data_IF_514841369100
#
_entry.id   IF_514841369100
#
_cell.length_a   1.000
_cell.length_b   1.000
_cell.length_c   1.000
_cell.angle_alpha   90.00
_cell.angle_beta   90.00
_cell.angle_gamma   90.00
#
_symmetry.space_group_name_H-M   'P 1'
#
loop_
_entity.id
_entity.type
_entity.pdbx_description
1 polymer ?
#
# COMPACT_ATOMS: atom_id res chain seq x y z
N UNK A 1 -16.60 -15.14 6.48
CA UNK A 1 -16.77 -14.97 5.30
C UNK A 1 -16.55 -15.51 4.02
N UNK A 2 -17.24 -14.98 2.96
CA UNK A 2 -18.20 -15.94 2.21
C UNK A 2 -16.67 -16.90 0.97
N UNK A 3 -17.40 -17.91 0.38
CA UNK A 3 -16.39 -18.53 -0.45
C UNK A 3 -15.39 -17.61 -1.36
N UNK A 4 -15.67 -16.44 -1.94
CA UNK A 4 -15.48 -15.31 -2.64
C UNK A 4 -14.14 -14.68 -2.34
N UNK A 5 -14.67 -14.39 -1.08
CA UNK A 5 -13.61 -13.63 -0.03
C UNK A 5 -12.38 -14.35 0.35
N UNK A 6 -11.98 -15.58 0.65
CA UNK A 6 -11.18 -16.73 0.83
C UNK A 6 -10.63 -17.40 -0.07
N UNK A 7 -11.47 -17.12 -1.29
CA UNK A 7 -10.38 -18.51 -2.12
C UNK A 7 -10.37 -18.07 -3.73
N UNK A 8 -11.05 -16.50 -3.96
CA UNK A 8 -10.85 -16.19 -4.96
C UNK A 8 -10.32 -15.00 -5.20
N UNK A 9 -10.50 -13.75 -4.30
CA UNK A 9 -10.21 -12.20 -4.14
C UNK A 9 -8.59 -12.81 -4.00
N UNK A 10 -8.57 -13.07 -2.67
CA UNK A 10 -6.66 -13.41 -2.83
C UNK A 10 -6.08 -13.48 -4.28
N UNK A 11 -6.43 -13.74 -5.03
CA UNK A 11 -6.14 -14.77 -6.33
C UNK A 11 -6.31 -13.11 -7.47
N UNK A 12 -7.14 -13.17 -7.12
CA UNK A 12 -7.13 -11.86 -8.36
C UNK A 12 -6.32 -10.69 -8.09
N UNK A 13 -6.56 -10.40 -6.37
CA UNK A 13 -5.85 -9.47 -5.85
C UNK A 13 -4.42 -9.58 -6.21
N UNK A 14 -3.51 -10.62 -5.91
CA UNK A 14 -2.05 -10.78 -6.31
C UNK A 14 -1.93 -10.38 -7.72
N UNK A 15 -2.97 -11.35 -8.66
CA UNK A 15 -2.44 -11.08 -9.94
C UNK A 15 -2.64 -9.56 -10.48
N UNK A 16 -3.60 -8.80 -10.26
CA UNK A 16 -3.97 -7.76 -10.39
C UNK A 16 -2.50 -6.44 -9.94
N UNK A 17 -2.45 -6.89 -8.54
CA UNK A 17 -1.62 -5.62 -7.93
C UNK A 17 0.38 -5.87 -8.68
N UNK A 18 0.28 -7.42 -9.23
CA UNK A 18 1.49 -7.87 -9.56
C UNK A 18 1.85 -7.28 -11.24
N UNK A 19 1.10 -7.48 -11.93
CA UNK A 19 0.73 -6.51 -13.51
C UNK A 19 2.00 -5.46 -13.74
N UNK A 20 2.81 -5.53 -14.69
CA UNK A 20 3.91 -5.40 -14.96
C UNK A 20 3.80 -3.43 -15.27
N UNK A 21 2.55 -2.89 -15.53
CA UNK A 21 2.87 -1.28 -15.28
C UNK A 21 2.98 -1.28 -13.59
N UNK A 22 1.91 -1.90 -12.67
CA UNK A 22 2.16 -1.55 -11.35
C UNK A 22 3.57 -1.74 -10.64
N UNK A 23 4.32 -3.22 -11.14
CA UNK A 23 5.49 -3.74 -10.85
C UNK A 23 5.97 -2.38 -10.57
N UNK A 24 6.47 -1.88 -11.84
CA UNK A 24 7.24 -0.20 -12.48
C UNK A 24 7.05 0.66 -11.46
N UNK A 25 5.96 1.00 -10.49
CA UNK A 25 5.54 2.08 -9.65
C UNK A 25 6.34 1.84 -8.29
N UNK A 26 6.19 0.46 -8.30
CA UNK A 26 6.93 -0.02 -6.60
C UNK A 26 8.93 0.18 -7.17
N UNK A 27 9.23 -0.55 -8.45
CA UNK A 27 10.36 -0.61 -8.44
C UNK A 27 10.99 1.30 -8.69
N UNK A 28 10.63 2.34 -8.76
CA UNK A 28 10.21 3.31 -8.20
C UNK A 28 10.65 3.97 -6.92
N UNK A 29 9.89 3.42 -5.83
CA UNK A 29 9.02 3.69 -4.74
C UNK A 29 10.35 2.98 -3.31
N UNK A 30 9.84 1.54 -3.94
CA UNK A 30 10.65 0.34 -2.41
C UNK A 30 12.06 0.55 -2.38
N UNK A 31 12.90 0.74 -3.48
CA UNK A 31 14.24 0.66 -3.47
C UNK A 31 15.02 1.91 -2.83
N UNK A 32 14.05 2.99 -2.65
CA UNK A 32 14.52 4.18 -1.09
C UNK A 32 14.03 3.87 0.23
N UNK A 33 13.52 2.73 0.31
CA UNK A 33 13.55 2.12 1.57
C UNK A 33 14.84 1.75 2.74
N UNK A 34 15.50 2.18 3.57
CA UNK A 34 16.21 1.81 4.40
C UNK A 34 15.92 1.47 5.85
N UNK A 35 16.85 0.94 6.32
CA UNK A 35 16.67 0.30 7.93
C UNK A 35 15.82 -0.59 8.47
N UNK A 36 15.11 -0.10 9.66
CA UNK A 36 14.04 -1.18 9.75
C UNK A 36 12.62 -0.54 9.01
N UNK A 37 11.96 -0.96 8.57
CA UNK A 37 10.69 -0.99 7.42
C UNK A 37 9.42 -1.12 7.85
N UNK A 38 8.70 0.11 8.25
CA UNK A 38 6.88 -0.74 8.40
C UNK A 38 6.57 -0.80 7.07
N UNK A 39 6.42 -1.89 6.98
CA UNK A 39 5.04 -2.18 5.42
C UNK A 39 3.63 -1.99 5.72
N UNK A 40 3.08 -1.58 5.36
CA UNK A 40 1.69 -1.36 5.41
C UNK A 40 0.60 -1.82 4.09
N UNK A 41 -0.59 -2.89 4.21
CA UNK A 41 -0.52 -3.48 3.52
C UNK A 41 0.12 -4.92 2.65
N UNK A 42 1.28 -5.26 3.64
CA UNK A 42 2.14 -6.18 2.80
C UNK A 42 1.85 -7.24 1.80
N UNK A 43 0.07 -7.72 2.60
CA UNK A 43 -0.26 -8.75 1.77
C UNK A 43 0.62 -10.10 1.24
N UNK A 44 0.05 -10.06 -0.48
CA UNK A 44 1.46 -11.35 -0.55
C UNK A 44 2.26 -11.14 -0.97
N UNK A 45 2.95 -9.95 -0.90
CA UNK A 45 4.90 -9.41 -0.28
C UNK A 45 5.10 -9.11 -1.96
N UNK A 46 4.16 -8.27 -2.82
CA UNK A 46 4.35 -7.77 -3.79
C UNK A 46 5.79 -6.73 -3.99
N UNK A 47 5.86 -6.05 -2.86
CA UNK A 47 7.55 -4.60 -2.57
C UNK A 47 8.55 -5.85 -2.38
N UNK A 48 8.55 -7.12 -2.00
CA UNK A 48 9.76 -7.78 -0.78
C UNK A 48 10.66 -7.78 -2.37
N UNK A 49 10.60 -8.77 -3.50
CA UNK A 49 11.45 -8.20 -4.82
C UNK A 49 12.25 -6.82 -4.56
N UNK A 50 11.64 -6.04 -4.55
CA UNK A 50 12.09 -4.45 -4.33
C UNK A 50 12.91 -4.28 -3.89
N UNK A 51 12.82 -4.75 -2.54
CA UNK A 51 13.53 -3.97 -1.06
C UNK A 51 15.07 -4.66 -1.06
N UNK A 52 16.23 -3.18 -0.79
CA UNK A 52 17.61 -3.93 -1.36
C UNK A 52 18.26 -4.32 -0.07
N UNK A 53 18.26 -5.83 0.44
CA UNK A 53 19.03 -6.39 1.29
C UNK A 53 20.35 -5.35 2.22
N UNK A 54 21.06 -4.66 1.38
CA UNK A 54 22.14 -3.89 2.01
C UNK A 54 21.81 -2.46 2.92
N UNK A 55 20.52 -2.23 2.37
CA UNK A 55 19.82 -0.93 3.09
C UNK A 55 18.57 -1.43 3.79
N UNK A 56 18.04 -2.75 3.84
CA UNK A 56 17.06 -2.81 4.74
C UNK A 56 17.28 -3.86 5.50
N UNK A 57 17.13 -3.44 6.67
CA UNK A 57 17.70 -4.57 8.02
C UNK A 57 16.67 -5.74 8.35
N UNK A 58 15.49 -5.14 8.39
CA UNK A 58 14.30 -5.62 9.11
C UNK A 58 12.88 -5.17 8.18
N UNK A 59 11.66 -5.72 7.91
CA UNK A 59 10.72 -5.84 7.60
C UNK A 59 9.62 -6.10 8.20
N UNK A 60 8.76 -5.24 8.98
CA UNK A 60 7.10 -5.31 10.01
C UNK A 60 6.61 -5.13 8.72
N UNK A 61 5.70 -6.38 8.55
CA UNK A 61 4.55 -6.43 7.36
C UNK A 61 3.37 -6.14 8.24
N UNK A 62 2.79 -5.29 8.03
CA UNK A 62 0.94 -5.42 8.69
C UNK A 62 -0.03 -5.35 7.68
N UNK A 63 -0.71 -6.48 7.96
CA UNK A 63 -2.15 -6.97 7.02
C UNK A 63 -2.95 -7.68 7.72
N UNK A 64 -4.16 -7.63 7.64
CA UNK A 64 -4.85 -8.95 8.78
C UNK A 64 -5.65 -9.78 7.71
N UNK A 65 -5.08 -9.56 6.32
CA UNK A 65 -5.47 -10.35 5.73
C UNK A 65 -4.49 -12.24 5.59
N UNK A 66 -5.15 -13.09 6.24
CA UNK A 66 -4.13 -14.16 6.10
C UNK A 66 -4.65 -14.90 5.16
N UNK A 67 -5.47 -14.92 3.91
CA UNK A 67 -5.52 -15.47 2.91
C UNK A 67 -4.56 -15.09 1.84
N UNK A 68 -4.23 -13.70 1.44
CA UNK A 68 -3.52 -13.35 1.07
C UNK A 68 -1.95 -13.18 1.23
N UNK A 69 -1.75 -13.50 2.85
CA UNK A 69 -0.22 -13.24 3.35
C UNK A 69 0.04 -14.95 2.93
N UNK A 70 -0.57 -16.09 2.81
CA UNK A 70 -0.50 -17.40 2.52
C UNK A 70 0.37 -17.08 1.21
N UNK A 71 -0.29 -16.34 0.28
CA UNK A 71 0.69 -16.51 -1.08
C UNK A 71 1.68 -15.64 -1.26
N UNK A 72 1.85 -15.00 -0.48
CA UNK A 72 3.36 -14.72 -0.27
C UNK A 72 4.49 -15.29 0.03
N UNK A 73 4.38 -16.39 -0.02
CA UNK A 73 5.49 -17.73 1.00
C UNK A 73 6.59 -17.80 0.11
N UNK A 74 6.65 -17.72 -1.65
CA UNK A 74 7.31 -17.78 -2.18
C UNK A 74 8.53 -16.39 -1.99
N UNK A 75 7.41 -15.34 -2.35
CA UNK A 75 8.17 -14.33 -2.95
C UNK A 75 8.80 -13.85 -1.05
N UNK A 76 8.65 -14.38 -0.14
CA UNK A 76 9.11 -14.40 1.33
C UNK A 76 10.34 -15.62 1.69
N UNK A 77 10.51 -16.59 0.68
CA UNK A 77 11.42 -17.52 1.04
C UNK A 77 12.36 -17.07 -0.01
N UNK A 78 12.09 -16.32 -1.23
CA UNK A 78 13.07 -15.39 -1.89
C UNK A 78 13.90 -14.42 -1.25
N UNK A 79 13.51 -13.75 -0.44
CA UNK A 79 14.01 -12.72 0.41
C UNK A 79 14.55 -13.13 1.66
N UNK A 80 16.13 -12.52 1.38
CA UNK A 80 16.88 -12.83 2.19
C UNK A 80 16.88 -11.66 3.79
N UNK A 81 15.94 -10.54 3.38
CA UNK A 81 15.86 -9.55 4.79
C UNK A 81 14.90 -10.60 5.95
N UNK A 82 14.96 -10.32 6.73
CA UNK A 82 13.77 -10.76 8.24
C UNK A 82 12.81 -10.28 7.71
N UNK A 83 11.90 -10.99 8.31
CA UNK A 83 10.14 -10.47 7.88
C UNK A 83 8.80 -10.86 9.12
N UNK A 84 8.88 -9.89 9.95
CA UNK A 84 7.85 -10.09 10.75
C UNK A 84 6.60 -9.42 10.24
N UNK A 85 5.17 -10.35 10.37
CA UNK A 85 3.99 -10.00 10.46
C UNK A 85 3.31 -9.55 11.85
N UNK A 86 2.58 -8.87 11.64
CA UNK A 86 1.53 -8.19 12.22
C UNK A 86 0.14 -8.42 11.96
N UNK A 87 -0.66 -9.62 11.84
CA UNK A 87 -2.01 -9.77 11.58
C UNK A 87 -3.37 -8.67 11.29
N UNK A 88 -2.85 -7.40 11.78
CA UNK A 88 -4.09 -6.54 12.00
C UNK A 88 -4.04 -5.16 10.96
N UNK A 89 -5.12 -4.81 11.18
CA UNK A 89 -5.27 -2.90 10.41
C UNK A 89 -4.44 -2.43 11.09
N UNK A 90 -3.98 -1.34 9.47
CA UNK A 90 -3.13 -0.36 9.72
C UNK A 90 -3.47 1.06 10.71
N UNK A 91 -4.62 0.56 11.45
CA UNK A 91 -5.28 1.56 12.53
C UNK A 91 -4.91 1.69 13.35
N UNK A 92 -4.85 0.27 14.10
CA UNK A 92 -4.24 -0.03 15.37
C UNK A 92 -2.83 -1.01 15.55
N UNK A 93 -1.48 -0.46 15.45
CA UNK A 93 -0.42 -1.48 15.24
C UNK A 93 0.03 -1.22 16.79
N UNK A 94 -0.15 -2.37 17.02
CA UNK A 94 0.81 -3.15 18.48
C UNK A 94 2.32 -2.77 18.58
N UNK A 95 2.78 -2.00 18.07
CA UNK A 95 4.56 -1.67 18.61
C UNK A 95 4.15 -0.05 19.37
N UNK A 96 6.19 0.27 19.71
CA UNK A 96 6.24 1.69 20.32
C UNK A 96 6.23 2.34 19.38
N UNK A 97 5.92 3.79 19.76
CA UNK A 97 6.79 4.79 18.64
C UNK A 97 8.38 4.71 18.33
N UNK A 98 8.13 5.22 17.06
CA UNK A 98 9.90 5.74 16.76
C UNK A 98 10.50 4.33 16.22
N UNK A 99 10.44 3.32 16.07
CA UNK A 99 10.59 1.98 15.62
C UNK A 99 11.11 2.02 14.01
N UNK A 100 10.34 2.77 13.58
CA UNK A 100 10.62 2.62 12.09
C UNK A 100 11.51 3.41 11.50
N UNK A 101 12.53 3.33 10.64
CA UNK A 101 13.58 4.45 10.07
C UNK A 101 12.94 4.56 8.63
N UNK A 102 11.92 3.47 7.98
CA UNK A 102 11.04 3.84 6.73
C UNK A 102 9.43 3.58 6.70
N UNK A 103 8.47 4.07 6.37
CA UNK A 103 7.76 3.14 6.38
C UNK A 103 7.10 2.73 4.60
N UNK A 104 6.37 2.01 4.37
CA UNK A 104 6.24 1.49 2.78
C UNK A 104 4.60 1.10 2.91
N UNK A 105 4.26 2.25 2.10
CA UNK A 105 2.79 1.87 1.68
C UNK A 105 2.46 1.69 0.20
N UNK A 106 1.69 0.50 -0.08
CA UNK A 106 1.53 0.59 -1.51
C UNK A 106 0.55 -0.20 -1.69
N UNK A 107 -0.40 0.50 -2.86
CA UNK A 107 -1.71 0.02 -2.87
C UNK A 107 -2.79 -0.21 -1.85
N UNK A 108 -2.49 0.33 -0.55
CA UNK A 108 -3.20 -0.19 0.46
C UNK A 108 -4.39 0.72 1.19
N UNK A 109 -3.89 2.01 0.98
CA UNK A 109 -4.27 3.30 1.68
C UNK A 109 -6.31 3.39 0.88
N UNK A 110 -5.74 2.82 -0.37
CA UNK A 110 -7.33 2.95 -1.20
C UNK A 110 -8.16 2.07 -0.19
N UNK A 111 -7.98 1.26 0.15
CA UNK A 111 -8.54 -0.39 1.15
C UNK A 111 -9.12 -0.07 2.44
N UNK A 112 -8.01 0.76 2.94
CA UNK A 112 -8.18 0.96 4.31
C UNK A 112 -9.49 1.66 5.22
N UNK A 113 -10.55 1.67 5.92
CA UNK A 113 -11.40 2.38 6.14
C UNK A 113 -11.18 3.19 6.56
N UNK A 114 -10.30 3.98 7.89
CA UNK A 114 -10.16 4.86 8.36
C UNK A 114 -8.62 5.11 7.89
N UNK A 115 -8.14 5.51 6.70
CA UNK A 115 -7.08 6.07 6.33
C UNK A 115 -5.90 6.88 6.75
N UNK A 116 -6.88 7.86 7.33
CA UNK A 116 -6.40 8.92 8.14
C UNK A 116 -5.40 8.25 9.62
N UNK A 117 -6.36 7.43 10.10
CA UNK A 117 -6.27 6.98 11.41
C UNK A 117 -4.83 6.33 11.24
N UNK A 118 -4.79 5.42 9.84
CA UNK A 118 -3.84 4.90 9.49
C UNK A 118 -2.16 5.33 9.59
N UNK A 119 -2.18 6.34 8.31
CA UNK A 119 -1.37 7.62 8.43
C UNK A 119 -1.07 8.32 9.93
N UNK A 120 -1.80 8.63 10.76
CA UNK A 120 -1.42 8.78 12.42
C UNK A 120 -0.40 7.99 12.58
N UNK A 121 -0.86 6.37 13.04
CA UNK A 121 -0.35 5.04 13.28
C UNK A 121 1.36 5.18 12.90
N UNK A 122 1.32 5.27 11.37
CA UNK A 122 2.75 5.24 10.19
C UNK A 122 3.65 6.26 11.22
N UNK A 123 3.14 7.44 11.27
CA UNK A 123 4.05 8.90 11.88
C UNK A 123 4.41 8.71 13.24
N UNK A 124 3.64 7.55 14.21
CA UNK A 124 3.43 7.61 15.26
C UNK A 124 4.53 6.39 15.47
N UNK A 125 4.47 5.04 14.67
CA UNK A 125 5.73 4.85 14.80
C UNK A 125 7.11 4.78 14.21
N UNK A 126 7.01 5.63 13.11
CA UNK A 126 8.25 6.24 11.85
C UNK A 126 9.24 7.08 13.25
N UNK A 127 10.35 6.75 12.60
CA UNK A 127 11.35 7.62 13.68
C UNK A 127 11.43 9.33 13.40
N UNK A 128 12.11 10.31 14.68
CA UNK A 128 12.02 11.47 14.01
C UNK A 128 12.91 11.37 12.67
N UNK A 129 12.89 11.85 11.78
CA UNK A 129 13.69 12.16 10.56
C UNK A 129 13.46 10.71 9.48
N UNK A 130 12.52 10.13 9.64
CA UNK A 130 12.38 8.44 8.66
C UNK A 130 11.13 9.46 8.12
N UNK A 131 10.87 8.91 6.90
CA UNK A 131 10.69 9.21 5.95
C UNK A 131 9.09 7.97 5.44
N UNK A 132 7.76 8.36 4.74
CA UNK A 132 6.90 7.33 4.36
C UNK A 132 7.29 7.29 2.99
N UNK A 133 7.28 6.33 2.31
CA UNK A 133 6.95 5.75 1.26
C UNK A 133 6.11 5.03 0.74
N UNK A 134 5.44 6.25 -0.38
CA UNK A 134 4.10 5.34 -1.09
C UNK A 134 4.08 5.73 -2.65
N UNK A 135 3.34 4.61 -3.49
CA UNK A 135 2.72 4.68 -4.13
C UNK A 135 1.30 3.91 -4.36
N UNK A 136 0.29 4.39 -4.77
CA UNK A 136 -0.78 4.58 -4.74
C UNK A 136 -2.04 4.98 -6.14
N UNK A 137 -3.42 4.44 -6.16
CA UNK A 137 -4.22 4.62 -6.93
C UNK A 137 -5.12 5.70 -5.94
N UNK A 138 -5.25 6.62 -7.17
CA UNK A 138 -6.62 7.63 -6.25
C UNK A 138 -7.02 8.69 -7.27
N UNK A 139 -7.77 9.44 -6.58
CA UNK A 139 -8.87 10.59 -7.17
C UNK A 139 -8.29 11.05 -8.62
N UNK A 140 -8.91 10.43 -9.53
CA UNK A 140 -8.11 11.50 -11.10
C UNK A 140 -8.55 13.38 -10.64
N UNK A 141 -7.59 13.52 -11.66
CA UNK A 141 -7.06 14.85 -12.01
C UNK A 141 -8.61 15.49 -13.02
N UNK A 142 -8.89 14.94 -13.58
CA UNK A 142 -10.26 14.48 -14.44
C UNK A 142 -11.13 14.22 -14.06
N UNK A 143 -11.95 15.71 -14.25
CA UNK A 143 -13.52 15.69 -13.60
C UNK A 143 -14.48 14.34 -14.02
N UNK A 144 -14.27 14.45 -15.26
CA UNK A 144 -14.55 13.16 -16.21
C UNK A 144 -14.41 12.11 -15.91
N UNK A 145 -13.36 11.39 -15.35
CA UNK A 145 -13.44 10.16 -15.17
C UNK A 145 -13.28 10.30 -13.18
N UNK A 146 -13.42 11.61 -12.36
CA UNK A 146 -13.35 11.27 -10.96
C UNK A 146 -14.96 10.97 -11.21
N UNK A 147 -16.12 11.58 -12.26
CA UNK A 147 -17.16 11.35 -11.90
C UNK A 147 -18.05 9.99 -12.19
N UNK A 148 -16.92 9.34 -13.13
CA UNK A 148 -16.79 7.64 -13.54
C UNK A 148 -16.70 6.97 -12.17
N UNK A 149 -15.00 7.49 -11.67
CA UNK A 149 -14.42 6.78 -10.18
C UNK A 149 -15.89 6.84 -9.06
N UNK A 150 -16.20 7.86 -9.01
CA UNK A 150 -17.59 7.86 -7.70
C UNK A 150 -18.55 7.14 -8.16
N UNK A 151 -19.12 6.96 -9.37
CA UNK A 151 -20.51 5.89 -9.85
C UNK A 151 -19.61 4.34 -9.62
N UNK A 152 -18.64 3.87 -10.26
CA UNK A 152 -18.55 2.50 -9.51
C UNK A 152 -17.85 2.02 -7.93
N UNK A 153 -17.34 3.07 -8.08
CA UNK A 153 -16.52 2.83 -6.08
C UNK A 153 -17.25 1.76 -5.08
N UNK A 154 -18.87 1.86 -5.24
CA UNK A 154 -20.11 1.26 -4.37
C UNK A 154 -19.54 0.21 -4.92
N UNK A 155 -19.31 -0.11 -5.96
CA UNK A 155 -20.02 -1.70 -6.69
C UNK A 155 -18.12 -2.46 -6.51
N UNK A 156 -17.17 -1.37 -7.20
CA UNK A 156 -15.84 -1.73 -6.81
C UNK A 156 -15.32 -2.49 -5.69
N UNK A 157 -15.98 -1.21 -4.44
CA UNK A 157 -15.24 -2.08 -3.64
C UNK A 157 -15.87 -3.16 -2.79
N UNK A 158 -16.99 -3.65 -3.37
CA UNK A 158 -17.46 -5.29 -2.66
C UNK A 158 -16.97 -6.15 -3.44
N UNK A 159 -16.03 -5.49 -4.66
CA UNK A 159 -15.56 -7.31 -5.50
C UNK A 159 -14.35 -6.86 -5.50
N UNK A 160 -13.50 -6.20 -4.97
CA UNK A 160 -12.05 -5.62 -4.81
C UNK A 160 -11.58 -5.38 -3.39
N UNK A 161 -12.30 -6.30 -2.44
CA UNK A 161 -11.60 -5.84 -1.36
C UNK A 161 -11.72 -4.95 -0.25
N UNK A 162 -12.96 -3.99 -0.98
CA UNK A 162 -12.71 -2.62 -0.08
C UNK A 162 -12.34 -1.38 -0.84
N UNK A 163 -11.19 -1.45 -1.84
CA UNK A 163 -10.91 -0.54 -2.67
C UNK A 163 -11.83 0.10 -3.39
N UNK A 164 -10.95 1.47 -2.88
CA UNK A 164 -12.05 2.72 -3.57
C UNK A 164 -11.47 3.71 -4.54
N UNK A 165 -11.46 3.56 -5.95
CA UNK A 165 -10.62 4.26 -6.68
C UNK A 165 -10.53 5.66 -6.69
N UNK A 166 -11.29 6.43 -6.37
CA UNK A 166 -11.57 7.69 -6.58
C UNK A 166 -11.44 8.36 -5.01
N UNK A 167 -10.26 7.39 -4.37
CA UNK A 167 -10.38 8.21 -2.81
C UNK A 167 -8.60 9.41 -3.33
N UNK A 168 -9.35 10.24 -2.50
CA UNK A 168 -8.08 11.72 -2.26
C UNK A 168 -7.46 11.52 -1.98
N UNK A 169 -6.06 10.86 -2.16
CA UNK A 169 -4.73 10.43 -1.27
C UNK A 169 -4.05 11.69 -0.52
N UNK A 170 -3.97 12.80 -1.34
CA UNK A 170 -3.60 13.65 -1.14
C UNK A 170 -4.19 14.44 -0.08
N UNK A 171 -5.84 14.97 0.13
CA UNK A 171 -6.35 15.08 1.31
C UNK A 171 -6.14 14.12 2.43
N UNK A 172 -6.07 12.68 2.11
CA UNK A 172 -5.89 12.20 3.36
C UNK A 172 -4.60 12.33 4.16
N UNK A 173 -3.61 12.53 3.72
CA UNK A 173 -2.16 12.85 4.22
C UNK A 173 -2.53 14.16 4.84
N UNK A 174 -3.06 15.37 4.17
CA UNK A 174 -3.29 16.76 4.78
C UNK A 174 -3.92 16.65 6.14
N UNK A 175 -5.41 15.61 5.89
CA UNK A 175 -5.67 15.60 7.41
C UNK A 175 -4.81 14.99 8.23
N UNK A 176 -3.94 14.16 8.16
CA UNK A 176 -2.77 13.38 8.91
C UNK A 176 -1.73 14.19 9.57
N UNK A 177 -2.07 15.86 8.88
CA UNK A 177 -0.49 16.45 9.33
C UNK A 177 0.37 16.31 8.78
N UNK A 178 0.39 15.80 7.44
CA UNK A 178 1.77 15.37 6.41
C UNK A 178 1.53 15.88 5.52
N UNK A 179 2.97 16.36 5.07
CA UNK A 179 2.99 17.26 3.97
C UNK A 179 3.95 16.22 3.09
N UNK A 180 4.18 16.99 1.88
CA UNK A 180 4.97 15.96 0.49
C UNK A 180 6.45 16.42 0.69
N UNK A 181 7.60 15.97 0.23
CA UNK A 181 8.28 16.65 0.19
C UNK A 181 8.63 16.30 -1.43
N UNK A 182 8.07 15.86 -2.55
CA UNK A 182 7.89 15.08 -3.98
C UNK A 182 6.67 14.68 -3.93
N UNK A 183 5.88 14.99 -4.37
CA UNK A 183 5.18 14.10 -4.92
C UNK A 183 4.30 14.16 -6.99
N UNK A 184 4.65 13.05 -7.47
CA UNK A 184 4.29 12.82 -8.92
C UNK A 184 2.78 11.87 -8.98
N UNK A 185 2.12 12.64 -10.20
CA UNK A 185 0.76 11.89 -10.26
C UNK A 185 0.65 11.93 -11.74
N UNK A 186 0.71 10.44 -12.38
CA UNK A 186 0.71 9.79 -13.62
C UNK A 186 -0.35 8.95 -14.49
N UNK A 187 -0.70 8.91 -15.10
CA UNK A 187 -1.40 8.15 -15.69
C UNK A 187 -0.66 6.58 -15.78
N UNK A 188 -1.23 5.53 -14.94
CA UNK A 188 -0.31 4.43 -16.22
C UNK A 188 -0.60 3.41 -17.17
N UNK A 189 -0.36 3.10 -18.20
CA UNK A 189 -0.63 2.56 -19.37
C UNK A 189 -1.96 1.50 -18.90
N UNK A 190 -3.25 1.64 -19.29
CA UNK A 190 -4.48 1.29 -19.10
C UNK A 190 -5.50 2.16 -19.13
N UNK A 191 -6.79 1.71 -18.50
CA UNK A 191 -7.77 1.95 -18.32
C UNK A 191 -7.94 3.42 -17.12
N UNK A 192 -8.32 4.62 -17.74
CA UNK A 192 -7.41 5.82 -17.21
C UNK A 192 -8.34 6.03 -15.63
N UNK A 193 -9.99 5.05 -15.75
CA UNK A 193 -10.49 5.05 -14.35
C UNK A 193 -9.80 3.93 -12.99
N UNK A 194 -8.86 3.14 -13.30
CA UNK A 194 -7.87 3.06 -12.41
C UNK A 194 -6.37 3.23 -12.58
N UNK A 195 -6.13 3.55 -13.62
CA UNK A 195 -4.96 4.09 -13.99
C UNK A 195 -4.14 4.91 -13.23
N UNK A 196 -4.57 5.96 -12.41
CA UNK A 196 -4.03 7.44 -11.94
C UNK A 196 -2.74 6.45 -11.10
N UNK A 197 -1.69 6.88 -10.51
CA UNK A 197 -0.42 6.29 -9.85
C UNK A 197 -0.34 7.45 -9.30
N UNK A 198 -0.17 7.76 -7.73
CA UNK A 198 0.39 9.03 -6.78
C UNK A 198 1.61 7.69 -6.24
N UNK A 199 2.77 9.08 -6.52
CA UNK A 199 4.28 8.31 -6.00
C UNK A 199 4.89 9.22 -5.19
N UNK A 200 5.03 9.37 -3.74
CA UNK A 200 5.70 10.07 -3.04
C UNK A 200 7.38 9.33 -2.58
N UNK A 201 8.37 9.97 -2.87
CA UNK A 201 9.37 9.62 -2.21
C UNK A 201 10.50 10.57 -1.34
#
# INVERSE_FOLDING_TARGET
MGFYAKHILPRCLDAACGIGPISKQREKVVPHAEGVVLEIGIGSGQNLPFYNPDKVSKIIGVDPDEHIWKRSAKRRADCEIEIERIGLSGEDIPLDKNIADTVVVTYSLCTIPDAVKALREMTRILKPGGKILFTEHGKAPDEAIHKWQRRIDPLWGKIAGGCRSGRDIPELFRQADLKFDTLEEMYIPGPKVLGLSLIHI
#
